data_IF_086486124862
#
_entry.id   IF_086486124862
#
_cell.length_a   1.000
_cell.length_b   1.000
_cell.length_c   1.000
_cell.angle_alpha   90.00
_cell.angle_beta   90.00
_cell.angle_gamma   90.00
#
_symmetry.space_group_name_H-M   'P 1'
#
loop_
_entity.id
_entity.type
_entity.pdbx_description
1 polymer ?
#
# COMPACT_ATOMS: atom_id res chain seq x y z
N UNK A 1 9.95 -40.72 4.84
CA UNK A 1 9.45 -39.79 3.75
C UNK A 1 10.57 -38.09 4.05
N UNK A 2 11.13 -37.85 2.57
CA UNK A 2 12.15 -36.77 3.27
C UNK A 2 10.64 -35.45 3.54
N UNK A 3 11.71 -34.44 4.56
CA UNK A 3 10.52 -33.44 4.57
C UNK A 3 11.73 -31.96 3.73
N UNK A 4 11.34 -32.25 2.76
CA UNK A 4 11.76 -31.09 1.79
C UNK A 4 11.58 -29.70 2.38
N UNK A 5 12.69 -29.46 3.54
CA UNK A 5 12.02 -27.80 4.22
C UNK A 5 12.46 -27.23 2.69
N UNK A 6 11.98 -26.04 2.64
CA UNK A 6 12.47 -25.07 1.79
C UNK A 6 12.74 -24.19 2.58
N UNK A 7 13.44 -23.43 2.81
CA UNK A 7 14.20 -22.80 3.28
C UNK A 7 13.50 -21.52 2.64
N UNK A 8 12.95 -20.54 3.47
CA UNK A 8 12.41 -19.17 3.14
C UNK A 8 13.56 -18.39 2.52
N UNK A 9 14.04 -17.83 1.71
CA UNK A 9 14.59 -16.91 1.34
C UNK A 9 13.92 -15.61 1.22
N UNK A 10 14.92 -14.54 1.67
CA UNK A 10 14.54 -12.37 1.98
C UNK A 10 14.50 -12.04 0.12
N UNK A 11 13.42 -11.62 -0.10
CA UNK A 11 12.84 -10.91 -0.75
C UNK A 11 12.48 -9.82 -0.37
N UNK A 12 12.75 -8.45 -1.16
CA UNK A 12 12.29 -7.08 -0.99
C UNK A 12 11.96 -6.26 -1.95
N UNK A 13 10.90 -5.74 -1.94
CA UNK A 13 9.90 -4.98 -2.90
C UNK A 13 10.19 -3.99 -2.38
N UNK A 14 10.31 -2.47 -2.95
CA UNK A 14 9.39 -1.75 -3.24
C UNK A 14 9.07 -0.70 -4.31
N UNK A 15 8.87 0.58 -4.30
CA UNK A 15 7.67 1.10 -4.86
C UNK A 15 7.98 2.57 -4.70
N UNK A 16 7.58 4.14 -5.48
CA UNK A 16 7.25 5.37 -5.29
C UNK A 16 5.70 5.26 -4.38
N UNK A 17 5.20 6.37 -3.71
CA UNK A 17 4.26 6.76 -3.19
C UNK A 17 4.51 8.19 -2.58
N UNK A 18 3.37 9.28 -2.65
CA UNK A 18 3.02 10.20 -1.57
C UNK A 18 4.72 10.69 -1.59
N UNK A 19 5.79 11.35 -2.18
CA UNK A 19 6.61 12.11 -2.71
C UNK A 19 7.67 11.14 -1.99
N UNK A 20 7.68 10.20 -1.32
CA UNK A 20 8.28 8.71 -0.87
C UNK A 20 8.88 7.46 -1.46
N UNK A 21 9.45 6.77 -0.58
CA UNK A 21 9.27 4.81 -0.91
C UNK A 21 8.61 4.28 0.11
N UNK A 22 7.53 3.40 -0.56
CA UNK A 22 7.53 2.42 0.54
C UNK A 22 8.62 1.26 0.00
N UNK A 23 8.49 -0.08 1.28
CA UNK A 23 9.70 -0.88 1.05
C UNK A 23 8.39 -1.74 2.00
N UNK A 24 8.99 -3.27 1.93
CA UNK A 24 8.78 -4.61 2.37
C UNK A 24 9.54 -5.76 2.09
N UNK A 25 9.40 -6.44 3.28
CA UNK A 25 10.53 -7.42 3.35
C UNK A 25 10.14 -8.14 3.70
N UNK A 26 9.89 -9.31 2.82
CA UNK A 26 9.25 -10.86 2.75
C UNK A 26 10.15 -12.12 2.64
N UNK A 27 9.68 -13.38 3.32
CA UNK A 27 10.33 -14.53 3.45
C UNK A 27 9.99 -15.59 2.94
N UNK A 28 10.34 -16.15 1.52
CA UNK A 28 9.22 -17.11 1.25
C UNK A 28 10.41 -18.10 0.13
N UNK A 29 9.60 -19.17 -0.21
CA UNK A 29 10.41 -19.49 -1.65
C UNK A 29 11.17 -19.25 -2.85
N UNK A 30 12.28 -19.50 -2.87
CA UNK A 30 13.20 -18.88 -3.95
C UNK A 30 12.47 -18.89 -5.28
N UNK A 31 11.83 -19.55 -5.92
CA UNK A 31 10.24 -19.70 -6.76
C UNK A 31 9.39 -18.73 -6.45
N UNK A 32 9.17 -17.82 -5.60
CA UNK A 32 7.81 -17.19 -5.12
C UNK A 32 7.90 -16.33 -6.51
N UNK A 33 6.89 -16.09 -6.46
CA UNK A 33 6.67 -14.73 -8.00
C UNK A 33 5.89 -13.62 -7.16
N UNK A 34 6.89 -12.30 -6.43
CA UNK A 34 6.52 -11.01 -5.53
C UNK A 34 6.20 -10.37 -6.57
N UNK A 35 5.40 -10.91 -8.11
CA UNK A 35 4.57 -9.56 -8.99
C UNK A 35 3.68 -9.37 -8.07
N UNK A 36 2.66 -10.05 -7.95
CA UNK A 36 1.63 -9.78 -7.15
C UNK A 36 0.76 -9.26 -5.81
N UNK A 37 2.35 -9.26 -5.45
CA UNK A 37 2.39 -9.07 -3.88
C UNK A 37 2.45 -7.53 -4.00
N UNK A 38 3.82 -6.97 -4.93
CA UNK A 38 3.78 -5.67 -5.35
C UNK A 38 3.39 -4.84 -5.86
N UNK A 39 2.23 -5.29 -6.81
CA UNK A 39 1.17 -4.70 -7.14
C UNK A 39 0.24 -4.63 -6.20
N UNK A 40 -0.01 -5.49 -5.25
CA UNK A 40 -1.08 -5.42 -4.16
C UNK A 40 -0.65 -3.74 -2.93
N UNK A 41 0.68 -4.51 -3.15
CA UNK A 41 1.16 -3.30 -1.78
C UNK A 41 1.41 -1.82 -2.38
N UNK A 42 1.41 -1.65 -3.85
CA UNK A 42 1.14 -0.40 -4.77
C UNK A 42 0.08 0.32 -4.53
N UNK A 43 -0.59 -0.97 -4.89
CA UNK A 43 -2.53 -0.13 -4.71
C UNK A 43 -2.56 -0.01 -3.34
N UNK A 44 -2.43 -0.34 -2.00
CA UNK A 44 -3.08 -0.50 -0.99
C UNK A 44 -2.41 1.08 -0.64
N UNK A 45 -0.77 1.54 -0.67
CA UNK A 45 -0.13 2.60 -0.42
C UNK A 45 -0.78 3.76 -1.36
N UNK A 46 -1.49 3.46 -2.57
CA UNK A 46 -2.19 4.42 -3.41
C UNK A 46 -3.56 4.84 -2.77
N UNK A 47 -3.97 3.52 -2.04
CA UNK A 47 -5.33 4.19 -1.47
C UNK A 47 -5.17 5.09 -0.48
N UNK A 48 -4.06 4.96 0.21
CA UNK A 48 -3.79 5.88 1.27
C UNK A 48 -3.87 7.19 1.06
N UNK A 49 -2.65 7.62 -0.12
CA UNK A 49 -2.58 8.98 -0.91
C UNK A 49 -3.78 8.93 -1.36
N UNK A 50 -4.85 8.39 -1.66
CA UNK A 50 -6.34 8.94 -2.01
C UNK A 50 -7.11 9.40 -1.65
N UNK A 51 -7.28 8.22 -0.35
CA UNK A 51 -8.00 8.90 1.07
C UNK A 51 -7.44 10.42 2.04
N UNK A 52 -5.51 9.96 1.74
CA UNK A 52 -5.12 11.11 3.02
C UNK A 52 -4.22 12.39 2.54
N UNK A 53 -3.86 12.54 1.00
CA UNK A 53 -3.81 13.45 0.19
C UNK A 53 -3.91 14.48 0.67
N UNK A 54 -3.19 15.64 1.21
CA UNK A 54 -3.83 16.84 1.37
C UNK A 54 -3.40 18.17 0.25
N UNK A 55 -2.66 17.17 -0.55
CA UNK A 55 -2.31 18.18 -2.10
C UNK A 55 -3.00 17.91 -3.16
N UNK A 56 -3.74 16.37 -3.04
CA UNK A 56 -5.00 15.82 -3.94
C UNK A 56 -6.73 16.76 -3.63
N UNK A 57 -6.80 17.65 -4.01
CA UNK A 57 -8.07 18.28 -3.81
C UNK A 57 -9.33 17.44 -3.83
N UNK A 58 -8.96 16.43 -4.53
CA UNK A 58 -10.21 15.58 -4.59
C UNK A 58 -10.19 14.05 -3.48
N UNK A 59 -9.33 13.85 -2.67
CA UNK A 59 -8.71 12.96 -1.45
C UNK A 59 -10.05 12.89 -0.30
N UNK A 60 -10.26 12.16 0.05
CA UNK A 60 -11.47 11.94 0.79
C UNK A 60 -11.38 13.19 2.36
N UNK A 61 -9.96 12.94 2.84
CA UNK A 61 -9.56 14.04 3.46
C UNK A 61 -9.70 15.74 3.13
N UNK A 62 -9.85 16.07 1.61
CA UNK A 62 -9.16 17.18 1.42
C UNK A 62 -11.11 17.96 1.44
N UNK A 63 -11.92 16.69 0.62
CA UNK A 63 -13.23 16.62 1.19
C UNK A 63 -14.28 17.06 2.35
N UNK A 64 -13.51 16.53 3.21
CA UNK A 64 -13.77 16.75 4.24
C UNK A 64 -13.43 17.96 5.01
N UNK A 65 -12.24 18.34 5.01
CA UNK A 65 -11.58 19.94 5.25
C UNK A 65 -12.65 20.70 4.80
N UNK A 66 -12.90 20.81 3.17
CA UNK A 66 -13.74 21.71 2.39
C UNK A 66 -15.23 21.65 3.32
N UNK A 67 -15.81 20.91 3.98
CA UNK A 67 -17.25 20.79 3.80
C UNK A 67 -17.24 21.83 4.77
N UNK A 68 -18.56 21.94 4.81
CA UNK A 68 -19.08 23.29 6.32
C UNK A 68 -19.18 22.73 7.21
N UNK A 69 -19.17 23.47 8.49
CA UNK A 69 -19.39 23.08 9.49
C UNK A 69 -20.66 22.21 9.94
N UNK A 70 -20.38 21.18 10.73
CA UNK A 70 -22.15 20.65 10.91
C UNK A 70 -22.73 19.87 9.78
N UNK A 71 -21.55 19.95 8.99
CA UNK A 71 -22.20 18.97 8.14
C UNK A 71 -21.77 17.02 7.81
N UNK A 72 -22.15 16.42 7.87
CA UNK A 72 -21.60 14.96 7.58
C UNK A 72 -21.53 15.20 6.55
N UNK A 73 -20.08 14.48 6.30
CA UNK A 73 -19.45 13.84 5.26
C UNK A 73 -19.07 12.16 5.12
N UNK A 74 -19.46 11.55 3.68
CA UNK A 74 -19.42 10.17 3.99
C UNK A 74 -18.32 9.44 3.41
N UNK A 75 -17.10 9.34 4.06
CA UNK A 75 -15.61 8.83 3.47
C UNK A 75 -15.75 7.42 4.13
N UNK A 76 -14.43 6.43 3.67
CA UNK A 76 -14.49 5.66 2.87
C UNK A 76 -13.55 4.83 4.58
#
# INVERSE_FOLDING_TARGET
MPKMSIEPVRHVLSGPTMGTRWSATIYAPAAFDARPVTEALAAEVGRVDDQMSTWKSESDLMRLNAAAPGRWVDIP
#
